data_IF_906899370139
#
_entry.id   IF_906899370139
#
_cell.length_a   1.000
_cell.length_b   1.000
_cell.length_c   1.000
_cell.angle_alpha   90.00
_cell.angle_beta   90.00
_cell.angle_gamma   90.00
#
_symmetry.space_group_name_H-M   'P 1'
#
loop_
_entity.id
_entity.type
_entity.pdbx_description
1 polymer ?
#
# COMPACT_ATOMS: atom_id res chain seq x y z
N UNK A 1 -14.77 -91.50 1.25
CA UNK A 1 -15.61 -90.19 2.55
C UNK A 1 -14.62 -88.68 2.05
N UNK A 2 -15.48 -88.10 1.23
CA UNK A 2 -14.74 -87.24 1.36
C UNK A 2 -15.86 -86.10 1.55
N UNK A 3 -15.80 -85.26 3.11
CA UNK A 3 -16.24 -83.53 2.96
C UNK A 3 -15.72 -82.28 2.99
N UNK A 4 -16.24 -81.59 2.23
CA UNK A 4 -16.24 -80.42 2.34
C UNK A 4 -15.91 -79.76 3.60
N UNK A 5 -14.63 -78.28 2.96
CA UNK A 5 -13.96 -77.61 3.68
C UNK A 5 -13.78 -76.28 2.76
N UNK A 6 -15.39 -76.08 1.92
CA UNK A 6 -15.33 -74.91 1.02
C UNK A 6 -16.27 -74.14 1.60
N UNK A 7 -16.34 -73.00 2.45
CA UNK A 7 -17.69 -72.03 3.06
C UNK A 7 -16.92 -70.99 3.69
N UNK A 8 -15.70 -70.64 3.86
CA UNK A 8 -15.20 -69.71 5.01
C UNK A 8 -14.47 -68.34 4.14
N UNK A 9 -14.37 -68.67 3.07
CA UNK A 9 -12.96 -67.58 2.33
C UNK A 9 -13.67 -66.54 1.84
N UNK A 10 -15.14 -67.09 1.23
CA UNK A 10 -15.92 -65.83 0.28
C UNK A 10 -16.43 -64.81 1.34
N UNK A 11 -17.18 -65.16 2.46
CA UNK A 11 -17.68 -64.08 3.62
C UNK A 11 -16.81 -63.32 4.31
N UNK A 12 -15.52 -63.17 4.20
CA UNK A 12 -14.57 -62.38 4.80
C UNK A 12 -13.98 -61.48 3.74
N UNK A 13 -14.04 -62.17 2.78
CA UNK A 13 -13.65 -61.12 1.09
C UNK A 13 -14.42 -60.15 1.14
N UNK A 14 -16.03 -60.55 0.96
CA UNK A 14 -17.15 -59.81 0.41
C UNK A 14 -16.56 -58.36 1.75
N UNK A 15 -16.56 -59.18 3.27
CA UNK A 15 -16.52 -57.65 4.32
C UNK A 15 -14.86 -56.34 3.93
N UNK A 16 -14.50 -57.61 3.61
CA UNK A 16 -12.95 -56.53 3.15
C UNK A 16 -13.05 -55.08 1.87
N UNK A 17 -13.90 -56.06 0.90
CA UNK A 17 -14.15 -55.39 -0.17
C UNK A 17 -15.09 -54.08 -0.13
N UNK A 18 -16.20 -54.32 0.97
CA UNK A 18 -17.02 -53.60 1.12
C UNK A 18 -16.66 -52.45 2.22
N UNK A 19 -15.55 -52.46 3.24
CA UNK A 19 -14.67 -51.68 3.94
C UNK A 19 -14.05 -50.99 3.22
N UNK A 20 -12.96 -51.35 1.47
CA UNK A 20 -12.25 -50.48 0.35
C UNK A 20 -12.99 -49.72 -0.04
N UNK A 21 -14.12 -50.33 -0.63
CA UNK A 21 -15.07 -49.22 -1.22
C UNK A 21 -15.76 -48.00 -0.53
N UNK A 22 -16.08 -48.33 0.85
CA UNK A 22 -16.54 -47.19 1.63
C UNK A 22 -15.66 -46.37 2.10
N UNK A 23 -13.87 -46.20 1.74
CA UNK A 23 -12.98 -45.80 2.03
C UNK A 23 -12.62 -45.10 1.05
N UNK A 24 -12.81 -45.58 -0.14
CA UNK A 24 -12.20 -45.28 -1.80
C UNK A 24 -13.67 -44.07 -1.51
N UNK A 25 -14.49 -44.34 -1.08
CA UNK A 25 -15.99 -43.25 -1.70
C UNK A 25 -15.72 -41.85 -0.66
N UNK A 26 -15.40 -42.74 0.65
CA UNK A 26 -15.07 -41.47 1.69
C UNK A 26 -13.79 -40.30 1.11
N UNK A 27 -12.79 -41.05 0.92
CA UNK A 27 -11.93 -39.96 0.15
C UNK A 27 -11.92 -39.46 -0.85
N UNK A 28 -12.98 -40.15 -1.63
CA UNK A 28 -13.63 -39.87 -3.15
C UNK A 28 -14.63 -38.13 -2.84
N UNK A 29 -15.21 -38.28 -1.73
CA UNK A 29 -16.02 -37.41 -1.06
C UNK A 29 -15.14 -36.27 -0.34
N UNK A 30 -13.93 -36.44 0.10
CA UNK A 30 -13.07 -35.88 0.57
C UNK A 30 -12.10 -34.94 -0.35
N UNK A 31 -11.85 -35.48 -1.59
CA UNK A 31 -11.05 -34.81 -2.75
C UNK A 31 -11.97 -33.89 -3.80
N UNK A 32 -13.26 -33.97 -2.91
CA UNK A 32 -14.42 -32.86 -4.42
C UNK A 32 -14.92 -31.91 -3.38
N UNK A 33 -14.78 -32.07 -2.10
CA UNK A 33 -15.36 -31.46 -1.03
C UNK A 33 -13.99 -30.40 -0.79
N UNK A 34 -13.31 -30.47 -0.49
CA UNK A 34 -12.04 -29.63 0.68
C UNK A 34 -11.58 -28.81 -0.53
N UNK A 35 -11.19 -29.59 -2.10
CA UNK A 35 -10.44 -28.18 -2.91
C UNK A 35 -11.54 -27.40 -3.12
N UNK A 36 -12.72 -27.38 -3.34
CA UNK A 36 -13.77 -25.81 -3.42
C UNK A 36 -14.27 -25.34 -2.38
N UNK A 37 -13.99 -25.98 -0.89
CA UNK A 37 -14.22 -25.25 0.10
C UNK A 37 -12.76 -24.23 0.82
N UNK A 38 -11.38 -24.90 0.12
CA UNK A 38 -10.28 -24.41 0.32
C UNK A 38 -10.54 -23.34 -0.84
N UNK A 39 -10.82 -23.17 -2.02
CA UNK A 39 -10.71 -22.63 -3.43
C UNK A 39 -11.62 -21.06 -2.81
N UNK A 40 -13.56 -21.18 -2.08
CA UNK A 40 -13.84 -20.22 -1.50
C UNK A 40 -13.08 -19.70 -0.55
N UNK A 41 -12.33 -19.89 0.57
CA UNK A 41 -11.96 -19.97 1.80
C UNK A 41 -10.48 -18.86 1.36
N UNK A 42 -9.75 -18.78 0.14
CA UNK A 42 -8.64 -18.14 -0.89
C UNK A 42 -9.25 -17.03 -1.30
N UNK A 43 -10.76 -17.55 -2.13
CA UNK A 43 -11.09 -16.34 -2.55
C UNK A 43 -12.39 -14.97 -1.59
N UNK A 44 -12.29 -15.58 -0.25
CA UNK A 44 -12.89 -14.72 0.17
C UNK A 44 -12.36 -13.87 1.36
N UNK A 45 -11.15 -14.26 1.46
CA UNK A 45 -9.39 -13.41 1.62
C UNK A 45 -9.20 -12.44 0.48
N UNK A 46 -9.38 -12.60 -0.42
CA UNK A 46 -8.41 -11.70 -1.76
C UNK A 46 -10.00 -10.65 -1.60
N UNK A 47 -11.42 -11.13 -1.57
CA UNK A 47 -12.30 -10.27 -1.77
C UNK A 47 -12.73 -9.12 -0.57
N UNK A 48 -11.43 -8.55 0.30
CA UNK A 48 -11.78 -7.55 0.99
C UNK A 48 -11.71 -6.82 -0.32
N UNK A 49 -13.09 -5.98 0.00
CA UNK A 49 -12.83 -4.95 -0.95
C UNK A 49 -11.99 -3.50 -0.69
N UNK A 50 -11.93 -2.53 -1.42
CA UNK A 50 -11.07 -1.69 -1.78
C UNK A 50 -10.70 -1.01 -0.54
N UNK A 51 -9.79 -1.24 -0.05
CA UNK A 51 -8.78 -1.36 1.46
C UNK A 51 -9.06 0.72 1.38
N UNK A 52 -9.91 1.05 2.75
CA UNK A 52 -9.89 2.07 3.11
C UNK A 52 -9.35 2.99 2.59
N UNK A 53 -9.13 4.27 2.62
CA UNK A 53 -8.33 5.10 2.19
C UNK A 53 -8.56 6.21 3.51
N UNK A 54 -7.37 6.83 3.47
CA UNK A 54 -7.47 8.66 4.50
C UNK A 54 -6.57 8.97 3.83
N UNK A 55 -6.46 10.26 3.90
CA UNK A 55 -5.59 11.76 3.18
C UNK A 55 -5.37 12.19 4.73
N UNK A 56 -3.70 12.81 5.11
CA UNK A 56 -3.56 13.05 6.30
C UNK A 56 -2.64 14.25 6.00
N UNK A 57 -3.10 15.31 5.56
CA UNK A 57 -2.38 16.47 5.83
C UNK A 57 -1.50 17.23 7.10
N UNK A 58 -0.39 16.26 7.36
CA UNK A 58 0.75 16.39 8.48
C UNK A 58 0.91 17.41 8.13
N UNK A 59 0.65 18.32 8.97
CA UNK A 59 0.99 20.44 9.02
C UNK A 59 1.61 20.36 10.70
N UNK A 60 1.70 18.96 11.15
CA UNK A 60 2.58 19.08 12.59
C UNK A 60 4.12 19.02 12.63
N UNK A 61 5.17 20.23 13.30
CA UNK A 61 6.07 19.70 12.97
C UNK A 61 6.86 18.56 13.75
N UNK A 62 7.56 17.60 13.69
CA UNK A 62 8.11 16.65 14.02
C UNK A 62 8.86 16.66 14.86
N UNK A 63 8.42 17.58 16.20
CA UNK A 63 9.51 17.33 17.65
C UNK A 63 8.94 16.38 18.13
N UNK A 64 10.07 15.55 18.92
CA UNK A 64 10.06 14.17 19.56
C UNK A 64 8.76 13.69 20.15
N UNK A 65 8.06 12.63 19.47
CA UNK A 65 6.47 11.77 19.72
C UNK A 65 5.80 13.01 19.21
N UNK A 66 5.59 13.93 18.59
CA UNK A 66 4.88 14.67 17.63
C UNK A 66 3.76 13.88 16.66
N UNK A 67 4.65 12.56 16.61
CA UNK A 67 3.79 11.92 15.32
C UNK A 67 3.31 10.86 15.67
N UNK A 68 3.59 10.45 17.22
CA UNK A 68 3.61 8.93 17.62
C UNK A 68 1.73 9.01 17.42
N UNK A 69 1.01 9.63 17.79
CA UNK A 69 -0.61 9.53 17.97
C UNK A 69 -0.90 8.83 16.34
N UNK A 70 -0.22 9.78 15.31
CA UNK A 70 -0.62 9.29 13.83
C UNK A 70 0.02 7.40 13.63
N UNK A 71 1.65 7.33 14.29
CA UNK A 71 1.62 6.34 14.04
C UNK A 71 1.43 4.91 14.86
N UNK A 72 0.63 5.26 16.23
CA UNK A 72 0.00 4.33 16.72
C UNK A 72 -2.00 4.26 16.24
N UNK A 73 -2.32 5.15 15.49
CA UNK A 73 -3.45 4.76 14.52
C UNK A 73 -2.75 3.70 13.27
N UNK A 74 -1.60 4.16 12.19
CA UNK A 74 -1.46 3.41 11.30
C UNK A 74 -0.82 2.06 11.50
N UNK A 75 -0.76 1.80 12.79
CA UNK A 75 0.27 0.30 13.27
C UNK A 75 -1.23 -0.22 13.58
N UNK A 76 -2.45 0.26 14.15
CA UNK A 76 -3.39 -0.35 14.33
C UNK A 76 -4.56 -0.67 13.26
N UNK A 77 -4.20 -0.24 12.11
CA UNK A 77 -4.96 -0.36 11.36
C UNK A 77 -4.15 -0.77 9.51
N UNK A 78 -3.79 -1.77 9.59
CA UNK A 78 -2.70 -2.27 8.68
C UNK A 78 -3.51 -2.72 7.38
N UNK A 79 -5.47 -2.42 7.21
CA UNK A 79 -6.21 -2.71 6.34
C UNK A 79 -6.27 -1.35 5.91
N UNK A 80 -6.15 -0.57 6.36
CA UNK A 80 -6.44 0.91 5.99
C UNK A 80 -5.28 1.76 5.18
N UNK A 81 -5.56 2.01 4.10
CA UNK A 81 -4.31 2.82 3.62
C UNK A 81 -4.26 4.43 3.67
N UNK A 82 -3.11 4.88 4.39
CA UNK A 82 -2.66 6.20 4.49
C UNK A 82 -2.02 6.97 3.70
N UNK A 83 -2.29 8.02 3.42
CA UNK A 83 -1.67 8.88 2.63
C UNK A 83 -1.08 10.44 3.13
N UNK A 84 0.40 10.22 3.60
CA UNK A 84 0.04 11.26 4.36
C UNK A 84 0.88 12.47 3.76
N UNK A 85 1.16 13.66 3.88
CA UNK A 85 1.28 15.02 3.42
C UNK A 85 2.27 15.71 4.12
N UNK A 86 3.74 15.33 3.59
CA UNK A 86 4.84 16.06 4.57
C UNK A 86 4.67 17.69 4.02
N UNK A 87 4.92 18.93 4.87
CA UNK A 87 5.19 20.02 4.60
C UNK A 87 6.04 20.55 5.67
N UNK A 88 7.04 20.11 5.65
CA UNK A 88 8.62 20.97 6.24
C UNK A 88 8.78 22.70 6.06
N UNK A 89 7.87 23.59 5.11
CA UNK A 89 7.74 24.71 5.54
C UNK A 89 7.36 25.44 4.11
N UNK A 90 5.53 25.10 3.93
CA UNK A 90 4.91 25.56 2.61
C UNK A 90 5.56 25.17 1.66
N UNK A 91 6.09 23.98 1.65
CA UNK A 91 7.28 23.19 0.45
C UNK A 91 8.29 22.67 0.97
N UNK A 92 9.47 21.61 0.48
CA UNK A 92 10.54 21.23 1.06
C UNK A 92 11.44 21.79 1.67
N UNK A 93 11.45 23.29 2.47
CA UNK A 93 12.01 24.02 2.90
C UNK A 93 13.21 24.82 1.88
N UNK A 94 14.24 25.54 2.69
CA UNK A 94 14.94 26.67 1.44
C UNK A 94 16.21 25.69 1.51
N UNK A 95 16.75 24.49 2.12
CA UNK A 95 17.13 23.99 2.25
C UNK A 95 17.36 22.53 1.33
N UNK A 96 18.48 21.77 1.19
CA UNK A 96 18.61 20.39 -0.10
C UNK A 96 17.52 19.40 1.22
N UNK A 97 18.00 19.21 2.47
CA UNK A 97 17.47 18.43 3.12
C UNK A 97 16.21 19.03 3.91
N UNK A 98 15.41 18.77 4.82
CA UNK A 98 14.86 19.48 5.71
C UNK A 98 15.78 19.32 7.18
N UNK A 99 15.39 19.93 8.12
CA UNK A 99 15.40 19.63 9.18
C UNK A 99 15.70 18.58 9.98
N UNK A 100 16.49 18.25 11.49
CA UNK A 100 16.93 16.77 11.63
C UNK A 100 15.86 16.59 12.43
N UNK A 101 14.34 16.82 12.73
CA UNK A 101 13.31 16.04 12.92
C UNK A 101 12.81 15.78 11.82
N UNK A 102 12.53 15.99 10.77
CA UNK A 102 11.72 16.13 9.85
C UNK A 102 12.92 14.21 8.91
N UNK A 103 14.22 14.78 9.07
CA UNK A 103 15.31 13.46 8.73
C UNK A 103 15.29 12.58 9.26
N UNK A 104 14.50 12.12 10.52
CA UNK A 104 14.19 11.65 11.44
C UNK A 104 12.83 11.02 11.75
N UNK A 105 12.20 11.58 11.46
CA UNK A 105 10.67 10.68 11.61
C UNK A 105 9.96 10.58 10.51
N UNK A 106 10.26 11.26 9.20
CA UNK A 106 9.89 10.75 8.21
C UNK A 106 10.18 9.00 7.40
N UNK A 107 11.66 8.57 7.76
CA UNK A 107 11.75 7.23 7.70
C UNK A 107 10.51 6.36 8.55
N UNK A 108 10.13 6.61 9.96
CA UNK A 108 9.62 5.78 10.54
C UNK A 108 8.10 5.62 9.75
N UNK A 109 8.09 6.78 9.64
CA UNK A 109 6.49 6.80 8.53
C UNK A 109 6.42 6.19 7.45
N UNK A 110 7.91 5.74 6.37
CA UNK A 110 8.02 5.48 5.30
C UNK A 110 8.20 4.34 5.44
N UNK A 111 7.91 3.24 6.92
CA UNK A 111 8.52 1.82 6.80
C UNK A 111 7.07 1.19 6.90
N UNK A 112 6.13 1.98 7.33
CA UNK A 112 4.65 1.17 7.20
C UNK A 112 4.14 0.63 5.92
N UNK A 113 3.89 0.01 5.92
CA UNK A 113 3.77 -0.91 4.45
C UNK A 113 2.00 0.12 3.88
N UNK A 114 1.36 -0.20 4.51
CA UNK A 114 -0.27 0.79 4.55
C UNK A 114 0.06 2.57 4.29
N UNK A 115 1.03 3.11 4.16
CA UNK A 115 1.41 4.38 4.20
C UNK A 115 2.09 4.83 3.14
N UNK A 116 1.72 6.00 2.40
CA UNK A 116 2.24 6.83 1.13
C UNK A 116 2.78 8.15 1.61
N UNK A 117 3.89 8.48 1.10
CA UNK A 117 4.03 10.08 1.81
C UNK A 117 4.32 10.49 0.66
N UNK A 118 3.38 12.27 0.64
CA UNK A 118 3.02 13.18 -0.59
C UNK A 118 4.09 14.55 0.02
N UNK A 119 4.86 15.16 -0.87
CA UNK A 119 5.27 16.56 -0.52
C UNK A 119 4.41 17.47 -0.76
N UNK A 120 4.20 18.39 0.02
CA UNK A 120 3.27 19.71 -0.17
C UNK A 120 4.15 20.04 -0.83
N UNK A 121 3.02 21.19 -1.99
CA UNK A 121 4.29 22.11 -2.82
C UNK A 121 2.78 23.29 -3.02
N UNK A 122 3.07 24.76 -2.47
CA UNK A 122 1.67 25.06 -2.66
C UNK A 122 1.99 25.82 -4.60
N UNK A 123 0.71 26.27 -5.00
CA UNK A 123 0.26 26.67 -6.24
C UNK A 123 0.07 28.28 -6.17
N UNK A 124 -0.40 28.53 -5.10
CA UNK A 124 -1.03 30.10 -5.14
C UNK A 124 -1.88 30.35 -6.48
N UNK A 125 -3.02 29.22 -6.11
CA UNK A 125 -4.38 29.40 -7.25
C UNK A 125 -3.60 29.76 -8.93
N UNK A 126 -2.49 28.78 -9.05
CA UNK A 126 -1.94 28.96 -10.50
C UNK A 126 -1.42 30.25 -10.89
N UNK A 127 -0.98 31.07 -10.04
CA UNK A 127 -0.17 32.44 -9.55
C UNK A 127 1.15 31.92 -9.36
N UNK A 128 1.63 31.18 -8.83
CA UNK A 128 3.19 31.15 -8.42
C UNK A 128 4.08 30.67 -9.72
N UNK A 129 5.13 31.34 -9.95
CA UNK A 129 6.14 31.00 -10.86
C UNK A 129 6.69 29.43 -10.96
N UNK A 130 6.20 28.89 -12.31
CA UNK A 130 6.49 27.44 -12.29
C UNK A 130 7.80 26.81 -12.05
N UNK A 131 8.83 27.93 -12.59
CA UNK A 131 9.96 27.72 -12.45
C UNK A 131 10.77 27.06 -10.32
N UNK A 132 9.69 28.26 -9.74
CA UNK A 132 9.94 27.78 -8.44
C UNK A 132 9.17 26.47 -7.69
N UNK A 133 8.21 26.11 -8.57
CA UNK A 133 7.51 24.89 -8.25
C UNK A 133 8.02 23.83 -8.39
N UNK A 134 8.42 23.89 -9.73
CA UNK A 134 9.41 23.00 -10.20
C UNK A 134 10.99 22.35 -9.23
N UNK A 135 11.10 23.76 -9.09
CA UNK A 135 12.48 23.50 -7.98
C UNK A 135 12.03 22.63 -6.56
N UNK A 136 10.97 23.22 -5.77
CA UNK A 136 10.20 22.00 -4.57
C UNK A 136 10.13 20.77 -5.18
N UNK A 137 9.68 20.68 -6.46
CA UNK A 137 9.45 19.20 -6.56
C UNK A 137 10.70 18.48 -6.93
N UNK A 138 11.99 18.76 -7.62
CA UNK A 138 13.15 18.57 -7.54
C UNK A 138 13.88 18.28 -6.24
N UNK A 139 13.57 19.46 -5.51
CA UNK A 139 14.20 19.38 -3.68
C UNK A 139 13.16 18.55 -3.22
N UNK A 140 12.21 17.79 -3.15
CA UNK A 140 11.70 16.61 -2.71
C UNK A 140 12.17 15.68 -3.52
N UNK A 141 12.32 15.51 -4.57
CA UNK A 141 12.90 13.90 -5.33
C UNK A 141 14.56 13.63 -5.43
N UNK A 142 15.06 14.85 -4.69
CA UNK A 142 16.71 15.00 -4.10
C UNK A 142 16.93 14.26 -3.35
N UNK A 143 15.96 14.27 -1.86
CA UNK A 143 15.98 13.83 -0.69
C UNK A 143 16.58 12.67 -0.37
N UNK A 144 16.22 11.50 -1.05
CA UNK A 144 17.09 10.29 -1.03
C UNK A 144 18.58 10.31 -1.43
N UNK A 145 18.46 11.17 -2.23
CA UNK A 145 20.16 11.37 -2.76
C UNK A 145 20.85 11.38 -1.79
N UNK A 146 20.35 13.14 -1.31
CA UNK A 146 21.30 14.19 -0.89
C UNK A 146 21.35 13.52 0.48
N UNK A 147 20.14 12.50 1.32
CA UNK A 147 20.68 12.23 2.54
C UNK A 147 21.24 10.93 2.82
N UNK A 148 21.73 10.07 1.57
CA UNK A 148 21.96 8.77 1.27
C UNK A 148 21.19 8.08 1.95
N UNK A 149 19.46 7.75 1.94
CA UNK A 149 18.48 7.73 2.69
C UNK A 149 17.25 7.63 1.99
N UNK A 150 17.37 6.37 1.13
CA UNK A 150 16.29 5.49 0.57
C UNK A 150 14.58 5.86 1.13
N UNK A 151 14.73 6.35 2.39
CA UNK A 151 13.70 6.28 3.17
C UNK A 151 12.82 7.26 3.42
N UNK A 152 13.62 8.76 3.04
CA UNK A 152 13.31 9.86 2.92
C UNK A 152 12.72 10.18 0.90
N UNK A 153 12.41 9.14 0.43
CA UNK A 153 11.19 9.18 -0.82
C UNK A 153 10.03 9.38 -0.39
N UNK A 154 9.81 11.09 -1.08
CA UNK A 154 8.35 10.93 -1.42
C UNK A 154 7.45 9.76 -2.44
N UNK A 155 6.18 10.11 -2.64
CA UNK A 155 5.82 8.85 -3.81
C UNK A 155 5.38 9.91 -4.87
N UNK A 156 5.13 11.46 -4.47
CA UNK A 156 4.38 12.18 -5.32
C UNK A 156 3.93 14.00 -4.46
N UNK A 157 3.14 14.76 -5.19
CA UNK A 157 3.58 15.51 -4.79
C UNK A 157 1.59 16.07 -4.79
N UNK A 158 1.60 16.82 -3.17
CA UNK A 158 0.31 17.42 -3.70
C UNK A 158 -0.01 19.12 -3.28
N UNK A 159 -0.19 19.27 -4.74
CA UNK A 159 -0.31 20.65 -4.98
C UNK A 159 -1.79 21.25 -4.13
N UNK A 160 -1.44 21.89 -3.72
CA UNK A 160 -2.09 22.61 -2.23
C UNK A 160 -2.40 24.32 -2.78
N UNK A 161 -3.49 24.96 -2.57
CA UNK A 161 -3.92 26.16 -3.12
C UNK A 161 -4.59 26.36 -4.70
N UNK A 162 -4.65 24.97 -5.30
CA UNK A 162 -4.84 24.94 -6.55
C UNK A 162 -6.44 25.70 -6.61
N UNK A 163 -6.90 26.14 -7.61
CA UNK A 163 -7.75 27.13 -8.47
C UNK A 163 -9.45 26.27 -8.28
N UNK A 164 -10.14 26.81 -7.90
CA UNK A 164 -11.34 26.08 -7.50
C UNK A 164 -12.29 26.01 -9.03
N UNK A 165 -12.48 26.97 -9.41
CA UNK A 165 -13.25 27.26 -11.03
C UNK A 165 -12.39 27.13 -12.26
N UNK A 166 -13.20 26.75 -12.86
CA UNK A 166 -12.10 26.44 -14.39
C UNK A 166 -11.57 27.77 -14.82
N UNK A 167 -10.21 27.68 -15.16
CA UNK A 167 -9.61 28.27 -15.89
C UNK A 167 -8.74 27.84 -17.11
N UNK A 168 -8.52 28.21 -18.22
CA UNK A 168 -7.69 27.71 -19.43
C UNK A 168 -6.36 27.91 -18.94
N UNK A 169 -5.99 28.69 -18.48
CA UNK A 169 -4.53 28.93 -17.95
C UNK A 169 -4.46 28.53 -17.13
N UNK A 170 -5.27 28.66 -15.94
CA UNK A 170 -4.74 27.63 -14.47
C UNK A 170 -4.91 26.30 -15.08
N UNK A 171 -5.91 25.44 -15.70
CA UNK A 171 -5.84 24.01 -16.57
C UNK A 171 -4.29 24.08 -16.97
N UNK A 172 -3.82 24.76 -17.84
CA UNK A 172 -2.57 24.55 -18.73
C UNK A 172 -1.23 24.64 -17.65
N UNK A 173 -1.44 25.39 -16.76
CA UNK A 173 0.25 25.46 -15.45
C UNK A 173 -0.53 24.00 -14.65
N UNK A 174 -1.64 23.62 -14.47
CA UNK A 174 -1.84 22.35 -13.69
C UNK A 174 -1.04 20.93 -14.42
N UNK A 175 -1.34 21.36 -15.77
CA UNK A 175 -1.16 20.06 -16.41
C UNK A 175 0.67 20.00 -16.35
N UNK A 176 0.92 21.00 -16.96
CA UNK A 176 2.79 20.99 -16.50
C UNK A 176 3.17 20.67 -15.68
N UNK A 177 2.80 21.11 -14.41
CA UNK A 177 3.11 20.58 -12.97
C UNK A 177 3.23 19.37 -13.00
N UNK A 178 1.85 18.61 -13.50
CA UNK A 178 1.85 17.10 -13.62
C UNK A 178 2.58 16.42 -14.49
N UNK A 179 2.79 17.15 -15.47
CA UNK A 179 3.99 16.39 -16.57
C UNK A 179 5.46 16.84 -15.76
N UNK A 180 5.86 17.55 -14.82
CA UNK A 180 7.51 17.70 -14.40
C UNK A 180 7.49 16.64 -13.21
N UNK A 181 6.01 16.02 -12.68
CA UNK A 181 5.97 15.68 -11.73
C UNK A 181 6.47 13.91 -12.12
N UNK A 182 5.65 13.65 -13.30
CA UNK A 182 5.89 12.81 -14.10
C UNK A 182 7.36 12.49 -14.54
N UNK A 183 7.88 13.06 -15.13
CA UNK A 183 9.20 13.00 -15.12
C UNK A 183 10.74 13.53 -14.96
N UNK A 184 10.15 13.78 -13.25
CA UNK A 184 10.95 14.12 -12.14
C UNK A 184 11.77 12.53 -11.80
N UNK A 185 12.71 12.48 -12.35
CA UNK A 185 13.45 11.26 -11.12
C UNK A 185 13.93 11.51 -10.11
N UNK A 186 13.90 10.01 -9.03
CA UNK A 186 14.08 10.71 -7.57
C UNK A 186 12.63 10.45 -6.84
N UNK A 187 11.58 11.06 -7.34
CA UNK A 187 10.16 10.41 -6.66
C UNK A 187 10.00 8.65 -6.89
N UNK A 188 9.29 8.13 -5.60
CA UNK A 188 9.40 7.21 -5.02
C UNK A 188 8.62 6.36 -6.17
N UNK A 189 8.92 5.01 -6.61
CA UNK A 189 8.34 4.06 -7.24
C UNK A 189 6.74 4.48 -7.62
N UNK A 190 5.84 4.01 -8.20
CA UNK A 190 4.13 4.98 -8.70
C UNK A 190 4.03 6.11 -7.97
N UNK A 191 5.00 7.23 -8.47
CA UNK A 191 4.36 8.41 -8.48
C UNK A 191 3.83 8.77 -8.64
N UNK A 192 2.77 9.86 -8.45
CA UNK A 192 1.61 10.54 -8.52
C UNK A 192 1.88 11.71 -8.70
#
# INVERSE_FOLDING_TARGET
MAEKHVSNRRCLQSRRSRILLAVFVLIAILAVVIPPAVVVTLHKKNDMGPKSKVFVPLYVYPAPGAWTPLEDVISKHPDVNFTVVINPGSGPGPNALPDGNYTREIPKLASYENVRLLGYVATTYAKRNISLVRRDIETYAAWPTNSSNPALAVRGIFFDETPQQYDEDALAYLQELTDVVKNTPGLGPDHY
#
